data_IF_146566959387
#
_entry.id   IF_146566959387
#
_cell.length_a   1.000
_cell.length_b   1.000
_cell.length_c   1.000
_cell.angle_alpha   90.00
_cell.angle_beta   90.00
_cell.angle_gamma   90.00
#
_symmetry.space_group_name_H-M   'P 1'
#
loop_
_entity.id
_entity.type
_entity.pdbx_description
1 polymer ?
#
# COMPACT_ATOMS: atom_id res chain seq x y z
N UNK A 1 4.78 -27.12 -28.06
CA UNK A 1 3.43 -28.42 -29.05
C UNK A 1 2.63 -27.95 -29.31
N UNK A 2 1.94 -27.36 -30.63
CA UNK A 2 1.14 -27.01 -30.76
C UNK A 2 -0.13 -27.91 -30.00
N UNK A 3 -1.12 -27.31 -29.18
CA UNK A 3 -2.28 -27.79 -28.56
C UNK A 3 -3.22 -28.63 -29.47
N UNK A 4 -3.54 -29.51 -29.79
CA UNK A 4 -3.99 -30.57 -30.23
C UNK A 4 -5.60 -30.16 -30.64
N UNK A 5 -6.23 -29.47 -30.48
CA UNK A 5 -7.23 -28.52 -30.69
C UNK A 5 -7.20 -27.54 -31.62
N UNK A 6 -5.96 -27.06 -31.78
CA UNK A 6 -5.79 -26.16 -32.78
C UNK A 6 -6.06 -26.24 -34.04
N UNK A 7 -5.18 -27.70 -34.00
CA UNK A 7 -5.43 -28.18 -35.70
C UNK A 7 -6.87 -28.97 -36.18
N UNK A 8 -7.43 -29.23 -35.20
CA UNK A 8 -8.56 -29.43 -35.28
C UNK A 8 -9.65 -28.72 -35.48
N UNK A 9 -9.29 -27.43 -34.98
CA UNK A 9 -10.33 -26.42 -35.45
C UNK A 9 -9.94 -25.64 -36.57
N UNK A 10 -8.62 -25.64 -36.80
CA UNK A 10 -8.24 -25.24 -38.07
C UNK A 10 -8.90 -26.12 -39.44
N UNK A 11 -9.01 -27.34 -39.31
CA UNK A 11 -9.39 -28.34 -40.14
C UNK A 11 -11.12 -28.55 -40.33
N UNK A 12 -11.86 -28.28 -38.92
CA UNK A 12 -13.30 -28.03 -39.18
C UNK A 12 -13.61 -26.58 -39.97
N UNK A 13 -12.69 -24.75 -39.75
CA UNK A 13 -12.75 -24.16 -40.50
C UNK A 13 -13.21 -24.63 -42.26
N UNK A 14 -11.41 -24.75 -42.31
CA UNK A 14 -11.36 -25.57 -43.64
C UNK A 14 -12.69 -26.18 -44.73
N UNK A 15 -12.99 -27.15 -43.99
CA UNK A 15 -14.68 -27.68 -44.07
C UNK A 15 -15.49 -26.94 -44.43
N UNK A 16 -15.88 -26.08 -43.51
CA UNK A 16 -16.86 -25.31 -43.31
C UNK A 16 -17.22 -24.57 -45.05
N UNK A 17 -16.12 -23.79 -44.82
CA UNK A 17 -15.78 -22.81 -45.85
C UNK A 17 -15.51 -23.33 -47.49
N UNK A 18 -15.28 -24.46 -47.44
CA UNK A 18 -15.44 -25.43 -48.57
C UNK A 18 -16.90 -25.83 -48.63
N UNK A 19 -17.44 -26.08 -48.24
CA UNK A 19 -19.36 -26.27 -47.83
C UNK A 19 -19.89 -24.88 -48.10
N UNK A 20 -19.74 -23.99 -47.81
CA UNK A 20 -20.21 -22.79 -47.68
C UNK A 20 -19.92 -22.01 -49.12
N UNK A 21 -18.84 -22.42 -49.62
CA UNK A 21 -18.17 -22.23 -51.10
C UNK A 21 -18.84 -22.99 -51.89
N UNK A 22 -19.15 -24.40 -51.74
CA UNK A 22 -19.63 -25.40 -52.86
C UNK A 22 -21.20 -24.82 -53.06
N UNK A 23 -21.75 -24.05 -51.47
CA UNK A 23 -23.19 -24.06 -51.66
C UNK A 23 -23.40 -22.53 -52.16
N UNK A 24 -22.80 -21.66 -52.24
CA UNK A 24 -22.76 -20.19 -53.37
C UNK A 24 -22.15 -20.57 -54.53
N UNK A 25 -21.81 -21.66 -54.72
CA UNK A 25 -21.15 -21.70 -56.61
C UNK A 25 -22.17 -22.25 -56.94
N UNK A 26 -23.07 -22.98 -56.35
CA UNK A 26 -24.48 -23.92 -56.37
C UNK A 26 -25.52 -23.57 -56.85
N UNK A 27 -25.98 -22.26 -56.29
CA UNK A 27 -26.98 -21.65 -56.44
C UNK A 27 -26.85 -19.70 -56.44
N UNK A 28 -26.93 -18.88 -57.63
CA UNK A 28 -27.40 -18.16 -57.25
C UNK A 28 -28.66 -17.09 -56.61
N UNK A 29 -29.92 -18.38 -56.88
CA UNK A 29 -31.09 -18.20 -56.43
C UNK A 29 -31.70 -18.78 -54.99
N UNK A 30 -31.03 -18.49 -53.83
CA UNK A 30 -30.81 -18.94 -52.65
C UNK A 30 -32.60 -18.38 -51.99
N UNK A 31 -33.48 -18.15 -52.86
CA UNK A 31 -34.74 -17.52 -52.28
C UNK A 31 -35.31 -18.62 -52.19
N UNK A 32 -35.52 -19.94 -53.07
CA UNK A 32 -36.17 -20.90 -52.69
C UNK A 32 -35.79 -22.02 -51.76
N UNK A 33 -34.51 -22.05 -50.77
CA UNK A 33 -34.40 -22.88 -50.09
C UNK A 33 -35.05 -23.27 -48.87
N UNK A 34 -35.03 -24.53 -48.97
CA UNK A 34 -35.98 -24.97 -47.15
C UNK A 34 -35.60 -24.06 -46.04
N UNK A 35 -36.41 -23.63 -45.12
CA UNK A 35 -35.85 -23.00 -43.68
C UNK A 35 -34.79 -23.42 -43.25
N UNK A 36 -34.99 -24.99 -42.75
CA UNK A 36 -33.89 -26.09 -41.97
C UNK A 36 -32.23 -25.71 -42.90
N UNK A 37 -32.48 -26.08 -44.27
CA UNK A 37 -31.34 -25.55 -44.93
C UNK A 37 -30.66 -24.42 -44.66
N UNK A 38 -31.49 -23.32 -44.37
CA UNK A 38 -30.95 -21.60 -44.44
C UNK A 38 -30.45 -21.69 -43.02
N UNK A 39 -31.40 -21.98 -42.00
CA UNK A 39 -30.79 -22.24 -40.89
C UNK A 39 -29.56 -22.96 -40.58
N UNK A 40 -29.74 -24.14 -41.16
CA UNK A 40 -28.02 -24.92 -40.48
C UNK A 40 -27.23 -24.53 -41.15
N UNK A 41 -27.08 -23.55 -42.57
CA UNK A 41 -26.26 -22.78 -43.54
C UNK A 41 -25.79 -21.10 -42.21
N UNK A 42 -26.40 -20.62 -41.71
CA UNK A 42 -26.68 -19.67 -40.80
C UNK A 42 -25.94 -20.45 -39.33
N UNK A 43 -25.88 -21.74 -39.06
CA UNK A 43 -25.24 -21.89 -37.94
C UNK A 43 -24.19 -22.56 -38.59
N UNK A 44 -23.37 -22.68 -39.44
CA UNK A 44 -21.98 -23.13 -39.94
C UNK A 44 -21.56 -21.81 -40.64
N UNK A 45 -22.54 -20.96 -40.53
CA UNK A 45 -21.34 -19.51 -41.07
C UNK A 45 -20.90 -18.65 -39.60
N UNK A 46 -22.03 -18.94 -39.02
CA UNK A 46 -21.77 -18.34 -37.78
C UNK A 46 -20.14 -18.96 -36.86
N UNK A 47 -20.28 -20.54 -36.97
CA UNK A 47 -19.63 -21.66 -36.65
C UNK A 47 -17.90 -21.45 -36.88
N UNK A 48 -17.71 -20.45 -38.12
CA UNK A 48 -16.74 -20.39 -39.46
C UNK A 48 -16.62 -19.14 -38.33
N UNK A 49 -16.78 -18.16 -37.78
CA UNK A 49 -17.11 -17.11 -37.49
C UNK A 49 -16.68 -17.01 -36.34
N UNK A 50 -16.98 -17.84 -35.35
CA UNK A 50 -16.57 -17.92 -33.89
C UNK A 50 -15.35 -18.52 -33.79
N UNK A 51 -15.18 -19.69 -34.46
CA UNK A 51 -13.71 -20.65 -34.77
C UNK A 51 -13.07 -19.35 -34.95
N UNK A 52 -13.19 -19.34 -36.36
CA UNK A 52 -11.87 -17.97 -37.09
C UNK A 52 -11.40 -16.83 -36.05
N UNK A 53 -12.39 -16.31 -35.29
CA UNK A 53 -12.49 -15.39 -34.37
C UNK A 53 -11.23 -15.99 -32.89
N UNK A 54 -11.73 -17.07 -32.63
CA UNK A 54 -11.18 -17.99 -31.05
C UNK A 54 -9.46 -18.20 -32.14
N UNK A 55 -9.41 -18.75 -33.72
CA UNK A 55 -8.54 -19.17 -34.14
C UNK A 55 -7.12 -18.02 -34.20
N UNK A 56 -8.21 -16.86 -34.49
CA UNK A 56 -7.42 -15.37 -34.57
C UNK A 56 -6.72 -15.07 -33.10
N UNK A 57 -7.75 -14.77 -32.02
CA UNK A 57 -7.11 -14.71 -30.86
C UNK A 57 -5.92 -15.91 -30.46
N UNK A 58 -6.01 -16.73 -30.65
CA UNK A 58 -5.15 -17.80 -30.54
C UNK A 58 -3.48 -18.43 -31.40
N UNK A 59 -4.11 -17.91 -32.05
CA UNK A 59 -2.27 -18.11 -33.04
C UNK A 59 -2.10 -16.52 -33.55
N UNK A 60 -2.93 -15.33 -33.19
CA UNK A 60 -2.07 -14.11 -33.30
C UNK A 60 -1.61 -13.57 -31.76
N UNK A 61 -1.98 -13.82 -30.83
CA UNK A 61 -1.74 -13.38 -29.34
C UNK A 61 -0.76 -14.54 -28.80
N UNK A 62 0.08 -14.43 -28.60
CA UNK A 62 0.93 -15.54 -27.87
C UNK A 62 0.47 -15.31 -26.41
N UNK A 63 0.22 -14.20 -25.80
CA UNK A 63 -0.50 -14.07 -24.28
C UNK A 63 -1.65 -14.80 -23.94
N UNK A 64 -2.19 -14.90 -25.09
CA UNK A 64 -3.60 -16.20 -24.99
C UNK A 64 -3.35 -17.43 -24.79
N UNK A 65 -2.00 -18.03 -25.06
CA UNK A 65 -2.02 -19.45 -24.83
C UNK A 65 -1.52 -19.13 -23.32
N UNK A 66 -0.67 -18.21 -23.01
CA UNK A 66 -0.10 -17.98 -21.55
C UNK A 66 -1.11 -17.83 -20.38
N UNK A 67 -2.58 -16.82 -20.63
CA UNK A 67 -3.66 -16.71 -19.88
C UNK A 67 -4.32 -18.11 -19.60
N UNK A 68 -3.94 -19.11 -19.90
CA UNK A 68 -4.23 -20.58 -19.74
C UNK A 68 -3.24 -21.79 -19.28
N UNK A 69 -2.08 -21.00 -19.38
CA UNK A 69 -1.08 -22.24 -18.52
C UNK A 69 -1.60 -22.13 -17.32
N UNK A 70 -1.40 -23.93 -17.21
CA UNK A 70 -2.05 -24.00 -15.65
C UNK A 70 -3.31 -23.73 -15.63
N UNK A 71 -4.11 -24.08 -16.35
CA UNK A 71 -6.01 -23.96 -16.30
C UNK A 71 -6.82 -24.76 -17.17
N UNK A 72 -7.84 -25.16 -17.06
CA UNK A 72 -8.73 -25.68 -17.89
C UNK A 72 -9.49 -24.92 -18.72
N UNK A 73 -9.33 -24.93 -20.46
CA UNK A 73 -10.17 -24.33 -21.33
C UNK A 73 -10.84 -25.41 -21.50
N UNK A 74 -12.06 -24.95 -22.12
CA UNK A 74 -13.21 -26.15 -22.32
C UNK A 74 -13.04 -26.36 -23.52
N UNK A 75 -12.74 -25.33 -24.67
CA UNK A 75 -12.27 -25.69 -25.84
C UNK A 75 -11.03 -26.71 -25.76
N UNK A 76 -9.85 -25.79 -25.53
CA UNK A 76 -8.28 -26.62 -25.72
C UNK A 76 -8.56 -28.42 -25.07
N UNK A 77 -9.35 -28.09 -23.62
CA UNK A 77 -9.58 -29.35 -23.18
C UNK A 77 -10.17 -30.89 -23.94
N UNK A 78 -11.67 -30.15 -24.56
CA UNK A 78 -12.31 -30.58 -25.38
C UNK A 78 -11.72 -31.93 -26.20
N UNK A 79 -12.46 -33.43 -26.14
CA UNK A 79 -12.02 -34.13 -26.53
C UNK A 79 -11.43 -34.35 -28.13
N UNK A 80 -10.26 -34.51 -28.39
CA UNK A 80 -10.15 -34.71 -29.96
C UNK A 80 -11.08 -35.29 -30.44
N UNK A 81 -11.67 -36.62 -29.98
CA UNK A 81 -12.32 -37.21 -30.31
C UNK A 81 -13.59 -36.29 -30.90
N UNK A 82 -14.38 -35.19 -30.03
CA UNK A 82 -15.59 -34.54 -30.64
C UNK A 82 -14.76 -33.12 -31.82
N UNK A 83 -14.08 -33.21 -31.86
CA UNK A 83 -13.69 -31.95 -33.07
C UNK A 83 -13.13 -33.38 -34.32
N UNK A 84 -12.81 -33.88 -34.25
CA UNK A 84 -12.43 -35.26 -35.28
C UNK A 84 -13.48 -35.41 -35.55
N UNK A 85 -14.13 -35.93 -35.16
CA UNK A 85 -15.81 -36.59 -35.41
C UNK A 85 -16.71 -35.82 -36.21
N UNK A 86 -16.35 -34.46 -35.96
CA UNK A 86 -17.72 -33.64 -36.03
C UNK A 86 -16.68 -32.95 -37.85
N UNK A 87 -15.56 -32.99 -37.78
CA UNK A 87 -14.48 -33.08 -38.98
C UNK A 87 -14.58 -34.39 -39.67
N UNK A 88 -14.74 -35.50 -39.61
CA UNK A 88 -15.07 -36.07 -40.42
C UNK A 88 -16.63 -36.18 -41.00
N UNK A 89 -17.58 -35.92 -39.83
CA UNK A 89 -19.33 -35.92 -40.45
C UNK A 89 -19.20 -34.68 -42.12
N UNK A 90 -18.26 -33.20 -41.79
CA UNK A 90 -18.56 -32.77 -42.52
C UNK A 90 -17.54 -32.73 -43.63
N UNK A 91 -17.07 -33.44 -43.37
CA UNK A 91 -16.16 -33.98 -45.07
C UNK A 91 -16.38 -35.24 -45.47
N UNK A 92 -17.47 -36.38 -44.64
CA UNK A 92 -18.96 -37.16 -45.32
C UNK A 92 -19.60 -36.17 -46.23
N UNK A 93 -20.23 -35.19 -45.82
CA UNK A 93 -21.02 -34.45 -46.05
C UNK A 93 -20.72 -33.40 -47.53
N UNK A 94 -19.13 -33.02 -47.59
CA UNK A 94 -18.59 -32.20 -48.31
C UNK A 94 -18.44 -33.33 -49.61
N UNK A 95 -18.44 -34.50 -49.01
CA UNK A 95 -18.32 -35.57 -50.25
C UNK A 95 -18.97 -35.97 -51.19
N UNK A 96 -20.02 -35.54 -50.50
CA UNK A 96 -21.46 -36.41 -51.39
C UNK A 96 -22.12 -35.12 -52.30
N UNK A 97 -21.85 -34.14 -51.53
CA UNK A 97 -21.68 -32.46 -52.43
C UNK A 97 -20.99 -32.38 -53.62
N UNK A 98 -19.78 -32.72 -53.80
CA UNK A 98 -18.39 -33.15 -54.56
C UNK A 98 -18.98 -33.88 -55.30
N UNK A 99 -19.50 -34.99 -54.91
CA UNK A 99 -19.82 -36.70 -55.69
C UNK A 99 -20.52 -36.47 -56.56
N UNK A 100 -21.59 -35.12 -56.67
CA UNK A 100 -22.73 -35.12 -57.44
C UNK A 100 -22.44 -34.10 -58.71
N UNK A 101 -21.48 -33.58 -58.68
CA UNK A 101 -20.95 -32.19 -59.28
C UNK A 101 -20.67 -32.28 -60.77
N UNK A 102 -21.54 -32.96 -62.06
CA UNK A 102 -21.28 -32.99 -63.40
C UNK A 102 -23.31 -33.17 -64.49
N UNK A 103 -23.42 -31.95 -63.90
CA UNK A 103 -24.79 -31.17 -64.30
C UNK A 103 -25.21 -30.50 -63.61
N UNK A 104 -25.35 -28.84 -64.78
CA UNK A 104 -25.61 -27.75 -64.04
C UNK A 104 -27.43 -27.42 -63.86
N UNK A 105 -28.60 -28.47 -64.70
CA UNK A 105 -29.49 -28.33 -64.55
C UNK A 105 -30.58 -29.20 -63.35
N UNK A 106 -29.74 -30.43 -63.28
CA UNK A 106 -29.96 -31.70 -62.35
C UNK A 106 -29.39 -31.79 -61.11
N UNK A 107 -28.82 -30.53 -61.18
CA UNK A 107 -28.02 -30.37 -59.92
C UNK A 107 -28.63 -30.16 -58.32
N UNK A 108 -29.73 -29.31 -58.99
CA UNK A 108 -30.15 -29.06 -57.69
C UNK A 108 -31.47 -29.74 -56.62
N UNK A 109 -32.24 -30.30 -57.45
CA UNK A 109 -33.05 -31.47 -57.20
C UNK A 109 -32.34 -32.59 -56.32
N UNK A 110 -31.25 -32.79 -57.04
CA UNK A 110 -30.23 -33.89 -56.49
C UNK A 110 -29.64 -33.74 -55.15
N UNK A 111 -29.12 -32.30 -55.12
CA UNK A 111 -28.90 -31.75 -53.56
C UNK A 111 -29.48 -31.40 -52.83
N UNK A 112 -31.20 -30.81 -53.31
CA UNK A 112 -32.17 -31.27 -52.17
C UNK A 112 -32.77 -32.68 -51.39
N UNK A 113 -32.17 -33.87 -52.51
CA UNK A 113 -32.55 -35.09 -52.36
C UNK A 113 -31.62 -35.76 -51.42
N UNK A 114 -30.16 -34.66 -51.65
CA UNK A 114 -29.07 -35.49 -50.76
C UNK A 114 -28.96 -34.44 -49.67
N UNK A 115 -29.54 -33.62 -49.08
CA UNK A 115 -29.79 -33.09 -48.02
C UNK A 115 -31.16 -33.62 -47.34
N UNK A 116 -32.40 -34.23 -47.95
CA UNK A 116 -33.59 -34.50 -47.40
C UNK A 116 -33.48 -36.04 -47.19
N UNK A 117 -32.27 -36.35 -47.33
CA UNK A 117 -32.68 -38.19 -47.24
C UNK A 117 -32.25 -38.17 -45.90
N UNK A 118 -32.86 -39.29 -45.38
CA UNK A 118 -33.45 -39.80 -43.78
C UNK A 118 -32.03 -39.88 -43.16
N UNK A 119 -30.86 -40.38 -44.04
CA UNK A 119 -29.55 -40.43 -43.16
C UNK A 119 -28.81 -39.31 -43.61
N UNK A 120 -28.91 -38.24 -43.81
CA UNK A 120 -28.16 -36.61 -44.05
C UNK A 120 -28.85 -35.85 -43.13
N UNK A 121 -30.20 -36.05 -43.17
CA UNK A 121 -31.07 -34.85 -42.19
C UNK A 121 -30.82 -35.30 -40.52
N UNK A 122 -30.26 -36.73 -39.82
CA UNK A 122 -29.84 -36.99 -39.05
C UNK A 122 -28.43 -36.86 -38.65
N UNK A 123 -27.75 -36.84 -40.01
CA UNK A 123 -26.19 -36.27 -39.57
C UNK A 123 -26.34 -34.57 -39.41
N UNK A 124 -27.12 -34.24 -39.96
CA UNK A 124 -26.98 -32.50 -39.80
C UNK A 124 -28.00 -32.06 -38.66
N UNK A 125 -28.78 -32.98 -38.00
CA UNK A 125 -28.80 -32.41 -37.03
C UNK A 125 -28.35 -32.72 -35.92
N UNK A 126 -27.27 -34.01 -35.61
CA UNK A 126 -26.58 -34.51 -34.48
C UNK A 126 -25.34 -33.67 -34.74
N UNK A 127 -25.08 -32.31 -36.32
CA UNK A 127 -23.66 -31.34 -36.36
C UNK A 127 -24.17 -30.20 -35.75
N UNK A 128 -25.72 -29.77 -35.91
CA UNK A 128 -26.24 -28.58 -35.73
C UNK A 128 -26.30 -29.20 -34.18
N UNK A 129 -26.10 -29.46 -33.29
CA UNK A 129 -26.41 -30.27 -31.70
C UNK A 129 -25.17 -30.06 -31.13
N UNK A 130 -24.13 -30.27 -32.61
CA UNK A 130 -22.42 -29.94 -32.12
C UNK A 130 -22.20 -28.60 -32.20
N UNK A 131 -22.49 -28.27 -33.18
CA UNK A 131 -22.16 -26.72 -33.34
C UNK A 131 -22.60 -25.66 -32.12
N UNK A 132 -23.69 -25.54 -31.90
CA UNK A 132 -24.46 -25.24 -30.35
C UNK A 132 -23.55 -25.53 -29.33
N UNK A 133 -22.63 -26.65 -29.08
CA UNK A 133 -22.50 -27.26 -27.99
C UNK A 133 -21.25 -26.30 -27.99
N UNK A 134 -20.03 -26.33 -29.02
CA UNK A 134 -19.04 -25.79 -29.34
C UNK A 134 -19.24 -24.19 -29.29
N UNK A 135 -20.35 -23.52 -29.74
CA UNK A 135 -20.25 -22.05 -29.61
C UNK A 135 -20.56 -21.50 -28.13
N UNK A 136 -20.81 -22.72 -26.90
CA UNK A 136 -21.40 -22.16 -25.84
C UNK A 136 -20.16 -22.53 -24.85
N UNK A 137 -18.97 -23.58 -25.17
CA UNK A 137 -18.10 -24.00 -24.74
C UNK A 137 -16.95 -22.68 -24.92
N UNK A 138 -16.93 -21.60 -26.13
CA UNK A 138 -16.04 -20.70 -26.35
C UNK A 138 -16.98 -19.67 -25.68
N UNK A 139 -18.29 -19.09 -25.51
CA UNK A 139 -18.49 -18.19 -24.97
C UNK A 139 -18.17 -18.29 -23.62
N UNK A 140 -18.24 -19.79 -22.86
CA UNK A 140 -17.66 -19.49 -21.51
C UNK A 140 -16.50 -19.50 -20.93
N UNK A 141 -15.59 -19.71 -22.12
CA UNK A 141 -13.77 -19.47 -21.81
C UNK A 141 -13.77 -18.34 -22.23
N UNK A 142 -14.03 -17.34 -23.22
CA UNK A 142 -14.42 -16.06 -23.11
C UNK A 142 -14.87 -15.14 -21.78
N UNK A 143 -15.81 -15.48 -21.14
CA UNK A 143 -16.65 -14.95 -20.37
C UNK A 143 -15.27 -15.20 -18.95
N UNK A 144 -14.73 -16.27 -18.83
CA UNK A 144 -14.05 -16.86 -18.19
C UNK A 144 -12.83 -16.10 -17.71
N UNK A 145 -11.85 -15.84 -19.14
CA UNK A 145 -10.87 -14.49 -19.72
C UNK A 145 -10.90 -13.43 -19.56
N UNK A 146 -12.42 -12.59 -19.52
CA UNK A 146 -13.13 -11.51 -19.18
C UNK A 146 -12.83 -11.18 -17.45
N UNK A 147 -13.60 -12.13 -17.17
CA UNK A 147 -13.43 -11.91 -15.47
C UNK A 147 -12.10 -11.53 -14.92
N UNK A 148 -11.06 -12.91 -15.04
CA UNK A 148 -9.89 -12.85 -14.83
C UNK A 148 -8.88 -11.59 -15.24
N UNK A 149 -8.97 -10.74 -16.19
CA UNK A 149 -8.51 -9.48 -16.98
C UNK A 149 -8.90 -8.63 -15.88
N UNK A 150 -10.26 -8.78 -15.31
CA UNK A 150 -10.11 -7.62 -14.33
C UNK A 150 -10.33 -7.74 -13.19
N UNK A 151 -9.89 -8.90 -12.85
CA UNK A 151 -9.22 -9.41 -11.75
C UNK A 151 -8.32 -8.64 -11.73
N UNK A 152 -6.83 -8.97 -12.46
CA UNK A 152 -5.83 -8.44 -12.45
C UNK A 152 -5.13 -7.13 -13.25
N UNK A 153 -6.25 -6.43 -13.88
CA UNK A 153 -6.67 -5.07 -13.68
C UNK A 153 -7.21 -4.45 -12.34
N UNK A 154 -7.74 -5.53 -11.35
CA UNK A 154 -8.23 -4.42 -10.20
C UNK A 154 -6.73 -4.64 -9.21
N UNK A 155 -6.09 -5.43 -9.67
CA UNK A 155 -5.02 -6.11 -8.35
C UNK A 155 -3.63 -5.16 -8.95
N UNK A 156 -3.44 -4.92 -10.33
CA UNK A 156 -2.16 -3.94 -10.85
C UNK A 156 -3.02 -2.55 -10.50
N UNK A 157 -4.37 -1.71 -10.03
CA UNK A 157 -4.73 -0.73 -10.02
C UNK A 157 -4.32 -0.46 -8.13
N UNK A 158 -4.63 -1.71 -7.38
CA UNK A 158 -4.75 -1.39 -6.42
C UNK A 158 -2.98 -1.03 -5.91
N UNK A 159 -2.14 -1.88 -6.48
CA UNK A 159 -0.46 -1.66 -6.36
C UNK A 159 -0.41 0.04 -6.86
N UNK A 160 -0.12 -0.09 -7.71
CA UNK A 160 -0.03 1.48 -8.31
C UNK A 160 -1.25 2.67 -7.31
N UNK A 161 -1.75 2.36 -7.00
CA UNK A 161 -2.54 2.93 -5.91
C UNK A 161 -1.84 2.95 -4.31
N UNK A 162 -1.28 2.10 -3.62
CA UNK A 162 -0.35 1.70 -2.82
C UNK A 162 0.68 2.00 -3.23
N UNK A 163 1.70 2.06 -4.30
CA UNK A 163 2.73 3.04 -4.93
C UNK A 163 2.50 3.97 -4.63
N UNK A 164 1.51 4.93 -5.45
CA UNK A 164 1.60 6.33 -6.02
C UNK A 164 1.34 7.16 -4.22
N UNK A 165 0.27 6.58 -3.26
CA UNK A 165 0.42 6.71 -2.10
C UNK A 165 1.59 6.73 -1.00
N UNK A 166 2.53 5.61 -1.12
CA UNK A 166 3.86 5.85 -0.99
C UNK A 166 4.71 6.61 -1.44
N UNK A 167 4.95 7.12 -2.57
CA UNK A 167 5.60 7.86 -3.04
C UNK A 167 5.17 9.87 -2.74
N UNK A 168 3.49 9.92 -2.62
CA UNK A 168 3.12 11.00 -2.10
C UNK A 168 3.93 11.13 -1.41
N UNK A 169 3.59 10.04 -0.22
CA UNK A 169 4.22 10.03 1.43
C UNK A 169 5.47 10.34 1.14
N UNK A 170 6.74 9.71 0.58
CA UNK A 170 7.78 10.16 0.74
C UNK A 170 8.32 11.59 0.31
N UNK A 171 7.45 12.26 -0.43
CA UNK A 171 7.42 13.60 -1.03
C UNK A 171 7.48 14.40 0.02
N UNK A 172 6.35 14.25 0.53
CA UNK A 172 5.49 14.90 1.54
C UNK A 172 6.43 14.99 2.64
N UNK A 173 7.19 14.27 3.30
CA UNK A 173 8.02 13.84 4.92
C UNK A 173 8.95 14.32 4.09
N UNK A 174 9.42 14.57 2.80
CA UNK A 174 10.62 15.19 2.36
C UNK A 174 10.69 16.85 2.44
N UNK A 175 9.53 16.79 1.84
CA UNK A 175 9.22 18.69 1.55
C UNK A 175 9.09 19.02 3.77
N UNK A 176 8.65 18.08 4.51
CA UNK A 176 8.46 18.99 5.62
C UNK A 176 9.76 18.20 6.56
N UNK A 177 10.32 17.27 6.26
CA UNK A 177 11.53 17.39 6.95
C UNK A 177 12.67 18.50 6.87
N UNK A 178 12.44 18.75 5.46
CA UNK A 178 13.28 20.03 4.99
C UNK A 178 13.45 21.55 6.16
N UNK A 179 12.49 21.53 6.76
CA UNK A 179 12.53 22.93 7.90
C UNK A 179 12.80 22.71 8.86
N UNK A 180 13.21 21.26 9.77
CA UNK A 180 13.14 21.44 10.97
C UNK A 180 14.36 20.21 10.83
N UNK A 181 15.61 20.47 11.50
CA UNK A 181 16.13 19.06 11.65
C UNK A 181 16.33 18.61 13.00
N UNK A 182 15.56 18.44 13.66
CA UNK A 182 15.42 17.66 15.06
C UNK A 182 16.08 16.55 15.38
N UNK A 183 16.50 15.78 14.09
CA UNK A 183 17.09 14.52 14.30
C UNK A 183 18.37 14.51 14.63
N UNK A 184 19.12 15.46 13.63
CA UNK A 184 20.41 16.17 14.35
C UNK A 184 20.83 16.36 15.53
N UNK A 185 19.73 17.42 16.16
CA UNK A 185 19.83 17.85 17.27
C UNK A 185 19.25 17.22 18.38
N UNK A 186 18.44 16.21 18.20
CA UNK A 186 18.78 14.74 19.01
C UNK A 186 19.99 13.84 18.76
N UNK A 187 20.90 13.68 18.16
CA UNK A 187 22.35 12.94 17.96
C UNK A 187 22.89 13.94 18.44
N UNK A 188 22.89 15.18 18.52
CA UNK A 188 23.63 15.82 18.94
C UNK A 188 23.99 16.35 20.52
N UNK A 189 22.99 16.13 21.10
CA UNK A 189 22.49 15.76 22.39
C UNK A 189 22.34 14.59 22.82
N UNK A 190 22.41 13.33 21.80
CA UNK A 190 22.68 11.59 22.35
C UNK A 190 24.36 12.41 22.95
N UNK A 191 25.25 12.54 21.85
CA UNK A 191 26.35 12.27 21.76
C UNK A 191 27.13 13.34 23.17
N UNK A 192 26.72 14.09 23.41
CA UNK A 192 26.84 15.04 24.34
C UNK A 192 26.57 14.53 26.10
N UNK A 193 25.37 14.02 25.97
CA UNK A 193 24.77 13.64 27.16
C UNK A 193 26.57 12.78 28.03
N UNK A 194 26.45 12.80 29.25
CA UNK A 194 27.00 11.77 30.19
C UNK A 194 26.19 10.66 30.44
N UNK A 195 26.92 9.07 30.23
CA UNK A 195 25.83 8.24 30.59
C UNK A 195 25.87 7.89 32.01
N UNK A 196 24.74 7.69 32.19
CA UNK A 196 23.95 7.42 33.92
C UNK A 196 23.78 8.57 34.35
N UNK A 197 23.44 9.80 33.59
CA UNK A 197 22.72 10.69 34.52
C UNK A 197 21.17 10.62 34.14
N UNK A 198 20.29 11.25 35.10
CA UNK A 198 18.79 11.20 34.25
C UNK A 198 17.71 10.20 34.60
N UNK A 199 18.54 8.80 35.38
CA UNK A 199 17.91 7.98 35.63
C UNK A 199 16.78 8.65 37.09
N UNK A 200 17.12 9.25 37.93
CA UNK A 200 15.91 9.94 39.19
C UNK A 200 14.66 9.72 37.98
N UNK A 201 14.34 10.72 36.91
CA UNK A 201 13.64 11.03 36.11
C UNK A 201 12.83 9.73 35.83
N UNK A 202 13.38 8.72 34.96
CA UNK A 202 12.98 7.71 34.44
C UNK A 202 12.55 6.25 35.18
N UNK A 203 12.75 6.37 36.84
CA UNK A 203 12.48 6.22 38.04
C UNK A 203 10.90 6.45 38.48
N UNK A 204 10.74 7.69 38.12
CA UNK A 204 9.92 8.29 39.07
C UNK A 204 8.55 8.15 38.73
N UNK A 205 7.66 7.84 39.79
CA UNK A 205 6.35 7.03 39.25
C UNK A 205 5.50 8.35 38.02
N UNK A 206 5.40 9.69 38.29
CA UNK A 206 4.93 10.69 37.46
C UNK A 206 5.47 10.34 35.76
N UNK A 207 6.82 9.83 35.73
CA UNK A 207 7.39 9.19 33.89
C UNK A 207 6.74 8.16 34.35
N UNK A 208 6.52 6.91 34.72
CA UNK A 208 5.92 5.51 34.74
C UNK A 208 4.34 5.56 34.37
N UNK A 209 4.10 6.53 35.23
CA UNK A 209 2.65 6.63 34.89
C UNK A 209 2.07 7.24 33.30
N UNK A 210 3.44 8.40 33.38
CA UNK A 210 2.73 9.35 32.02
C UNK A 210 3.60 7.94 30.65
N UNK A 211 4.21 7.24 30.70
CA UNK A 211 4.12 6.29 29.90
C UNK A 211 3.20 5.19 29.78
N UNK A 212 2.61 4.43 30.99
CA UNK A 212 1.85 3.39 30.95
C UNK A 212 0.21 3.79 31.25
N UNK A 213 0.06 5.00 31.64
CA UNK A 213 -1.90 5.08 31.38
C UNK A 213 -1.97 6.64 29.90
N UNK A 214 -3.05 6.59 29.50
CA UNK A 214 -3.45 7.25 28.59
C UNK A 214 -3.60 8.56 28.67
N UNK A 215 -3.65 9.41 27.58
CA UNK A 215 -4.02 10.88 27.42
C UNK A 215 -3.29 11.14 28.93
N UNK A 216 -2.22 11.77 28.91
CA UNK A 216 -1.57 12.29 30.21
C UNK A 216 -0.46 12.90 29.72
N UNK A 217 -0.90 14.22 30.81
CA UNK A 217 0.24 15.03 30.17
C UNK A 217 1.44 14.93 31.42
N UNK A 218 2.41 15.50 31.15
CA UNK A 218 3.65 15.41 32.16
C UNK A 218 4.62 16.97 31.61
N UNK A 219 4.32 17.71 32.40
CA UNK A 219 4.70 18.93 32.86
C UNK A 219 6.35 19.16 33.49
N UNK A 220 7.50 19.48 33.13
CA UNK A 220 8.76 19.31 33.37
C UNK A 220 9.71 20.69 33.53
N UNK A 221 8.74 21.15 34.59
CA UNK A 221 9.50 23.16 34.86
C UNK A 221 11.08 22.65 35.40
N UNK A 222 11.96 23.77 35.09
CA UNK A 222 13.59 23.59 35.72
C UNK A 222 13.98 25.05 35.59
N UNK A 223 15.00 25.15 36.46
CA UNK A 223 15.48 26.51 36.13
C UNK A 223 16.61 26.46 34.79
N UNK A 224 17.08 27.75 34.63
CA UNK A 224 18.07 27.70 33.45
C UNK A 224 19.15 26.98 33.90
N UNK A 225 19.73 26.31 32.67
CA UNK A 225 21.10 25.03 33.50
C UNK A 225 20.75 23.95 33.81
N UNK A 226 19.56 23.45 34.46
CA UNK A 226 19.17 22.87 34.84
C UNK A 226 19.37 21.52 34.10
N UNK A 227 19.39 21.47 33.13
CA UNK A 227 19.58 19.74 32.01
C UNK A 227 18.20 19.63 31.25
N UNK A 228 17.52 20.19 31.44
CA UNK A 228 15.77 20.16 30.76
C UNK A 228 15.87 19.42 29.48
N UNK A 229 16.80 20.09 28.43
CA UNK A 229 17.15 19.81 26.95
C UNK A 229 17.92 18.47 26.98
N UNK A 230 18.51 17.86 28.23
CA UNK A 230 19.19 16.53 28.11
C UNK A 230 18.10 15.71 28.46
N UNK A 231 17.89 16.06 29.59
CA UNK A 231 16.32 14.97 30.01
C UNK A 231 15.05 14.90 28.91
N UNK A 232 14.72 15.94 28.23
CA UNK A 232 14.19 15.21 27.14
C UNK A 232 14.21 14.67 26.30
N UNK A 233 15.63 14.62 25.79
CA UNK A 233 16.79 13.98 24.89
C UNK A 233 16.60 12.36 25.06
N UNK A 234 16.96 12.16 26.39
CA UNK A 234 17.01 10.78 26.94
C UNK A 234 15.52 10.06 26.88
N UNK A 235 14.23 10.87 27.52
CA UNK A 235 13.06 10.67 27.49
C UNK A 235 12.94 10.16 26.03
N UNK A 236 12.89 10.68 24.92
CA UNK A 236 13.02 10.77 23.32
C UNK A 236 13.84 9.53 22.95
N UNK A 237 14.77 9.24 23.63
CA UNK A 237 15.86 8.16 23.28
C UNK A 237 14.93 6.79 23.96
N UNK A 238 14.94 6.89 25.23
CA UNK A 238 14.49 5.60 25.77
C UNK A 238 12.55 5.76 25.13
N UNK A 239 11.96 6.49 24.50
CA UNK A 239 11.02 5.72 23.76
C UNK A 239 11.14 5.20 22.78
N UNK A 240 12.28 5.90 22.00
CA UNK A 240 13.13 5.26 20.42
C UNK A 240 13.61 3.40 20.59
N UNK A 241 13.70 3.35 21.88
CA UNK A 241 14.99 2.38 21.82
C UNK A 241 13.30 1.07 22.50
N UNK A 242 12.36 1.73 22.97
CA UNK A 242 11.10 1.14 23.68
C UNK A 242 10.28 -0.10 22.94
N UNK A 243 9.72 1.37 21.85
CA UNK A 243 9.17 0.99 20.53
C UNK A 243 9.64 0.97 19.14
N UNK A 244 10.75 0.51 19.10
CA UNK A 244 11.36 0.90 17.66
C UNK A 244 10.81 -0.50 16.74
N UNK A 245 10.26 -1.28 17.08
CA UNK A 245 9.87 -2.35 16.34
C UNK A 245 8.00 -2.14 16.18
N UNK A 246 7.67 -1.12 17.13
CA UNK A 246 6.22 -1.43 17.33
C UNK A 246 5.77 -0.10 16.53
N UNK A 247 5.49 -0.24 15.42
CA UNK A 247 4.35 0.51 14.37
C UNK A 247 3.12 1.40 14.79
N UNK A 248 2.99 0.57 15.57
CA UNK A 248 1.17 0.82 16.40
C UNK A 248 1.65 2.50 17.10
N UNK A 249 2.70 2.41 18.01
CA UNK A 249 2.95 3.79 18.37
C UNK A 249 3.26 4.73 17.87
N UNK A 250 3.32 5.88 17.56
CA UNK A 250 3.69 7.13 17.16
C UNK A 250 4.43 7.79 18.29
N UNK A 251 6.20 8.34 17.69
CA UNK A 251 6.73 9.19 18.86
C UNK A 251 6.61 10.51 17.41
N UNK A 252 6.78 11.75 18.25
CA UNK A 252 6.82 12.89 17.75
C UNK A 252 7.73 14.01 18.81
N UNK A 253 8.79 14.19 18.14
CA UNK A 253 9.47 15.64 19.16
C UNK A 253 9.64 16.58 18.63
N UNK A 254 10.04 18.10 18.99
CA UNK A 254 10.03 19.31 18.70
C UNK A 254 11.68 19.46 19.61
N UNK A 255 12.50 20.35 19.76
CA UNK A 255 13.31 21.47 20.46
C UNK A 255 13.55 23.05 19.87
N UNK A 256 12.43 23.37 20.97
CA UNK A 256 12.64 25.11 20.71
C UNK A 256 14.02 25.63 21.12
N UNK A 257 14.60 26.47 20.05
CA UNK A 257 16.23 27.34 20.24
C UNK A 257 15.84 29.02 19.79
N UNK A 258 15.50 29.47 20.92
CA UNK A 258 16.04 31.34 21.26
C UNK A 258 16.40 31.48 19.55
N UNK A 259 17.54 31.10 19.11
CA UNK A 259 18.34 31.55 18.42
C UNK A 259 18.05 31.14 16.86
N UNK A 260 17.19 30.40 16.77
CA UNK A 260 16.42 30.23 15.08
C UNK A 260 14.61 30.00 15.12
N UNK A 261 14.81 30.74 15.76
CA UNK A 261 13.36 31.64 15.48
C UNK A 261 12.62 31.81 14.21
N UNK A 262 13.80 32.02 13.46
CA UNK A 262 13.16 32.49 11.69
C UNK A 262 13.12 31.12 10.85
N UNK A 263 13.60 30.41 11.80
CA UNK A 263 13.67 28.67 10.90
C UNK A 263 12.44 27.36 11.33
N UNK A 264 11.45 27.94 12.59
CA UNK A 264 10.87 27.47 13.05
C UNK A 264 9.50 28.03 13.50
N UNK A 265 9.08 27.69 12.56
CA UNK A 265 7.41 28.15 12.79
C UNK A 265 6.47 27.04 13.39
N UNK A 266 5.47 27.47 14.21
CA UNK A 266 4.41 26.52 14.72
C UNK A 266 4.04 25.42 13.57
N UNK A 267 3.81 25.72 12.39
CA UNK A 267 3.72 25.23 11.47
C UNK A 267 4.47 24.33 10.79
N UNK A 268 5.87 24.38 10.80
CA UNK A 268 7.34 23.49 11.00
C UNK A 268 7.26 22.02 12.15
N UNK A 269 7.12 22.80 13.38
CA UNK A 269 6.74 21.84 14.29
C UNK A 269 5.92 20.69 14.18
N UNK A 270 4.89 21.48 14.02
CA UNK A 270 3.38 20.43 13.61
C UNK A 270 3.45 19.78 12.72
N UNK A 271 4.38 19.98 11.79
CA UNK A 271 4.83 19.34 10.36
C UNK A 271 5.72 18.69 10.35
N UNK A 272 6.98 18.90 11.32
CA UNK A 272 7.89 18.05 11.75
C UNK A 272 7.24 16.88 12.71
N UNK A 273 6.47 17.19 13.56
CA UNK A 273 5.56 16.21 14.39
C UNK A 273 4.84 15.31 13.37
N UNK A 274 4.22 15.71 12.34
CA UNK A 274 3.09 15.02 11.79
C UNK A 274 3.96 14.07 10.66
N UNK A 275 5.08 15.03 10.23
CA UNK A 275 6.22 13.77 9.38
C UNK A 275 7.08 12.66 10.07
N UNK A 276 7.00 12.74 10.97
CA UNK A 276 7.20 11.19 11.55
C UNK A 276 6.37 10.43 11.92
N UNK A 277 5.12 11.01 11.27
CA UNK A 277 3.96 9.71 10.90
C UNK A 277 3.15 9.96 9.37
N UNK A 278 2.62 8.51 9.22
CA UNK A 278 2.56 8.70 7.44
C UNK A 278 1.10 9.15 7.24
N UNK A 279 1.23 10.61 6.67
CA UNK A 279 -0.13 10.94 6.45
C UNK A 279 -0.28 12.35 5.62
N UNK A 280 -1.27 12.32 4.73
CA UNK A 280 -1.70 13.17 3.40
C UNK A 280 -1.87 14.81 4.19
N UNK A 281 -1.88 15.58 3.22
CA UNK A 281 -2.43 17.18 3.24
C UNK A 281 -4.22 17.41 3.26
N UNK A 282 -4.17 17.73 4.46
CA UNK A 282 -5.43 18.43 4.80
C UNK A 282 -5.66 19.02 6.10
N UNK A 283 -6.32 20.16 5.94
CA UNK A 283 -6.78 21.24 7.37
C UNK A 283 -5.84 20.40 8.52
N UNK A 284 -5.14 21.09 9.64
CA UNK A 284 -4.69 20.61 10.68
C UNK A 284 -5.60 19.51 11.78
N UNK A 285 -6.76 19.99 11.82
CA UNK A 285 -7.67 19.10 12.47
C UNK A 285 -8.33 17.67 11.74
N UNK A 286 -8.33 17.93 10.66
CA UNK A 286 -8.89 16.52 9.60
C UNK A 286 -7.58 15.59 10.12
N UNK A 287 -6.13 16.05 9.82
CA UNK A 287 -4.72 15.59 9.87
C UNK A 287 -4.76 14.43 10.97
N UNK A 288 -4.97 15.19 12.14
CA UNK A 288 -5.02 14.91 13.34
C UNK A 288 -6.19 13.69 13.99
N UNK A 289 -6.96 13.95 13.05
CA UNK A 289 -8.15 12.86 13.13
C UNK A 289 -7.48 11.24 12.10
N UNK A 290 -6.87 11.51 11.05
CA UNK A 290 -6.41 10.49 10.39
C UNK A 290 -5.25 9.88 11.21
N UNK A 291 -4.56 10.87 12.01
CA UNK A 291 -3.24 10.29 13.10
C UNK A 291 -4.10 8.92 13.86
N UNK A 292 -4.92 9.69 14.74
CA UNK A 292 -5.41 8.76 15.52
C UNK A 292 -6.31 7.61 15.12
N UNK A 293 -6.62 7.20 13.32
CA UNK A 293 -6.78 5.83 13.22
C UNK A 293 -5.26 4.62 13.11
N UNK A 294 -4.86 5.87 13.06
CA UNK A 294 -2.75 5.17 12.19
C UNK A 294 -2.03 4.54 13.53
N UNK A 295 -2.18 5.37 14.57
CA UNK A 295 -1.14 4.77 15.84
C UNK A 295 -2.57 4.35 17.01
N UNK A 296 -2.32 3.20 17.86
CA UNK A 296 -2.58 2.74 19.08
C UNK A 296 -2.33 4.11 20.04
N UNK A 297 -1.51 4.83 19.89
CA UNK A 297 -0.85 5.91 21.12
C UNK A 297 -0.32 6.24 20.49
N UNK A 298 0.03 7.70 20.94
CA UNK A 298 1.39 8.92 19.98
C UNK A 298 2.18 9.48 21.43
N UNK A 299 3.13 9.68 21.39
CA UNK A 299 3.97 10.54 22.42
C UNK A 299 4.76 11.87 21.67
N UNK A 300 4.24 12.73 22.37
CA UNK A 300 4.54 14.45 22.07
C UNK A 300 5.38 14.94 22.66
N UNK A 301 6.85 15.08 22.66
CA UNK A 301 7.52 16.04 23.49
C UNK A 301 8.33 17.33 23.35
N UNK A 302 7.59 18.18 23.52
CA UNK A 302 8.69 19.18 23.25
C UNK A 302 9.29 19.99 24.07
N UNK A 303 10.57 20.42 24.18
CA UNK A 303 11.68 21.01 25.04
C UNK A 303 11.78 22.71 24.89
N UNK A 304 11.66 23.11 25.83
CA UNK A 304 11.66 24.33 25.80
C UNK A 304 10.85 25.30 25.21
N UNK A 305 9.69 24.66 25.99
CA UNK A 305 8.36 25.42 26.19
C UNK A 305 8.11 26.66 25.89
N UNK A 306 9.03 27.64 26.75
CA UNK A 306 9.10 28.96 27.32
C UNK A 306 9.68 29.33 25.92
N UNK A 307 10.57 28.88 24.80
CA UNK A 307 11.58 29.59 23.82
C UNK A 307 10.56 29.74 22.51
N UNK A 308 9.15 28.79 23.11
CA UNK A 308 8.24 29.21 21.78
C UNK A 308 7.43 30.60 21.52
N UNK A 309 7.58 31.36 20.54
CA UNK A 309 7.42 33.22 20.73
C UNK A 309 6.48 33.31 22.00
N UNK A 310 6.45 34.33 22.67
CA UNK A 310 5.64 35.10 23.49
C UNK A 310 4.63 36.23 23.03
N UNK A 311 5.11 36.53 21.78
CA UNK A 311 4.17 37.46 20.80
C UNK A 311 3.29 36.88 19.90
N UNK A 312 1.92 36.70 19.56
CA UNK A 312 0.68 36.43 18.78
C UNK A 312 0.26 35.41 18.53
N UNK A 313 0.00 34.65 20.07
CA UNK A 313 -1.32 33.57 20.36
C UNK A 313 -0.38 32.41 20.45
N UNK A 314 0.95 32.39 19.83
CA UNK A 314 1.23 30.85 19.06
C UNK A 314 1.48 29.56 20.04
N UNK A 315 1.77 29.71 21.05
CA UNK A 315 1.92 28.97 22.42
C UNK A 315 0.49 28.74 22.86
N UNK A 316 -0.33 29.78 22.64
CA UNK A 316 -1.91 29.29 23.75
C UNK A 316 -2.27 28.57 22.08
N UNK A 317 -2.38 28.93 20.72
CA UNK A 317 -3.12 27.24 20.04
C UNK A 317 -2.24 26.32 20.05
N UNK A 318 -0.68 26.18 20.07
CA UNK A 318 -0.24 24.98 20.36
C UNK A 318 -0.91 23.96 21.31
N UNK A 319 -0.64 24.93 22.55
CA UNK A 319 -1.11 23.94 23.82
C UNK A 319 -2.67 24.05 23.43
N UNK A 320 -3.57 24.49 23.21
CA UNK A 320 -4.91 24.31 22.93
C UNK A 320 -5.20 23.31 21.68
N UNK A 321 -4.19 22.95 20.61
CA UNK A 321 -4.45 22.33 19.79
C UNK A 321 -3.93 20.90 20.75
N UNK A 322 -2.62 20.81 21.39
CA UNK A 322 -2.08 19.68 22.16
C UNK A 322 -3.51 18.65 22.79
N UNK A 323 -4.17 20.02 23.57
CA UNK A 323 -4.94 19.56 24.44
C UNK A 323 -6.03 19.18 24.10
N UNK A 324 -6.85 19.69 23.05
CA UNK A 324 -7.59 19.17 21.93
C UNK A 324 -8.00 18.16 21.26
N UNK A 325 -6.38 17.49 20.85
CA UNK A 325 -5.65 15.97 21.17
C UNK A 325 -6.26 14.77 21.70
N UNK A 326 -6.97 15.38 22.89
CA UNK A 326 -6.81 14.28 24.13
C UNK A 326 -8.33 13.58 23.78
N UNK A 327 -8.66 14.43 23.06
CA UNK A 327 -10.29 14.49 22.81
C UNK A 327 -10.74 13.32 21.95
N UNK A 328 -9.78 13.59 20.72
CA UNK A 328 -9.97 12.65 19.66
C UNK A 328 -8.87 11.20 19.54
N UNK A 329 -7.67 11.44 20.23
CA UNK A 329 -6.57 10.68 20.02
C UNK A 329 -6.15 9.88 21.63
N UNK A 330 -5.42 9.00 21.47
CA UNK A 330 -4.93 8.89 22.66
C UNK A 330 -2.89 9.21 22.82
N UNK A 331 -3.30 11.03 23.28
CA UNK A 331 -1.77 10.95 23.40
C UNK A 331 -1.42 11.35 24.42
N UNK A 332 -0.16 11.10 24.85
CA UNK A 332 0.97 11.08 26.15
C UNK A 332 1.79 12.27 26.05
N UNK A 333 1.64 13.53 26.25
CA UNK A 333 2.12 14.99 25.76
C UNK A 333 3.43 15.26 27.37
N UNK A 334 4.42 15.58 26.66
CA UNK A 334 5.24 15.83 27.55
C UNK A 334 5.95 17.41 27.25
N UNK A 335 6.12 18.37 27.89
CA UNK A 335 6.58 20.03 28.04
C UNK A 335 8.00 20.12 29.07
N UNK A 336 8.96 20.88 28.95
CA UNK A 336 9.89 21.00 29.34
C UNK A 336 9.24 22.58 28.98
N UNK A 337 10.01 23.49 30.08
CA UNK A 337 9.97 25.01 30.51
C UNK A 337 10.55 26.05 31.49
N UNK A 338 11.09 26.72 32.10
CA UNK A 338 11.22 27.31 32.65
C UNK A 338 9.74 27.67 33.78
N UNK A 339 9.91 27.86 35.10
CA UNK A 339 9.05 28.47 36.02
C UNK A 339 8.50 29.56 34.83
N UNK A 340 7.68 29.58 34.55
CA UNK A 340 6.48 30.86 34.01
C UNK A 340 4.99 30.94 34.30
N UNK A 341 4.70 31.36 35.27
CA UNK A 341 2.91 31.44 35.14
C UNK A 341 1.99 31.05 34.09
N UNK A 342 2.74 32.08 33.21
CA UNK A 342 1.78 32.11 31.63
C UNK A 342 2.10 30.71 31.20
N UNK A 343 2.65 29.93 31.63
CA UNK A 343 2.74 28.76 30.84
C UNK A 343 2.31 27.79 31.37
N UNK A 344 2.66 27.31 33.28
CA UNK A 344 2.02 26.89 34.15
C UNK A 344 0.10 26.90 34.09
N UNK A 345 -0.08 27.64 34.07
CA UNK A 345 -1.77 27.83 33.99
C UNK A 345 -2.05 26.82 33.34
N UNK A 346 -1.58 26.47 32.15
CA UNK A 346 -1.75 25.15 31.25
C UNK A 346 -1.78 24.08 31.53
N UNK A 347 -1.07 23.92 32.70
CA UNK A 347 -0.81 22.57 33.13
C UNK A 347 -1.08 22.09 34.35
N UNK A 348 -2.21 23.21 35.08
CA UNK A 348 -2.72 23.21 36.42
C UNK A 348 -3.93 21.62 36.39
N UNK A 349 -3.51 20.98 37.46
CA UNK A 349 -3.97 19.67 37.13
C UNK A 349 -3.52 18.58 36.70
N UNK A 350 -2.22 18.58 35.97
CA UNK A 350 -1.27 17.62 35.25
C UNK A 350 -0.26 17.16 35.87
N UNK A 351 0.28 15.85 36.02
CA UNK A 351 1.66 15.61 36.27
C UNK A 351 2.41 16.30 36.29
N UNK A 352 3.80 17.20 37.37
CA UNK A 352 4.35 17.48 37.42
C UNK A 352 6.10 16.66 37.87
N UNK A 353 6.70 17.19 37.03
CA UNK A 353 8.30 16.80 37.72
C UNK A 353 8.98 17.81 37.32
N UNK A 354 9.11 18.64 38.61
CA UNK A 354 10.64 19.17 38.57
C UNK A 354 12.06 18.66 38.15
N UNK A 355 12.63 19.29 37.20
CA UNK A 355 14.05 19.45 36.90
C UNK A 355 14.88 20.11 37.49
N UNK A 356 15.75 19.10 38.37
CA UNK A 356 16.72 19.49 38.81
C UNK A 356 18.08 18.76 38.85
N UNK A 357 19.24 19.31 38.93
CA UNK A 357 20.25 17.94 38.67
C UNK A 357 20.62 17.53 39.80
N UNK A 358 20.77 16.00 40.17
CA UNK A 358 20.95 15.41 41.34
C UNK A 358 21.95 15.43 42.08
N UNK A 359 22.72 15.73 42.74
CA UNK A 359 24.15 15.58 43.31
C UNK A 359 24.93 13.99 42.83
N UNK A 360 24.08 13.18 42.60
CA UNK A 360 24.63 12.12 42.05
C UNK A 360 24.78 12.09 40.28
N UNK A 361 24.13 12.78 39.72
CA UNK A 361 24.11 13.29 38.16
C UNK A 361 25.05 14.42 38.49
N UNK A 362 25.87 15.14 38.78
CA UNK A 362 26.53 16.34 39.04
C UNK A 362 27.48 15.71 38.96
N UNK A 363 28.05 14.45 40.35
CA UNK A 363 29.40 13.80 40.35
C UNK A 363 29.62 12.87 39.15
N UNK A 364 28.50 12.49 38.55
CA UNK A 364 28.39 11.45 37.46
C UNK A 364 29.31 12.38 36.01
N UNK A 365 28.76 13.22 35.62
CA UNK A 365 29.00 14.63 34.75
C UNK A 365 30.12 14.75 35.05
N UNK A 366 31.47 15.00 36.38
CA UNK A 366 32.01 15.61 36.71
C UNK A 366 32.85 14.79 36.39
N UNK A 367 32.57 13.40 36.88
CA UNK A 367 33.98 12.29 36.43
C UNK A 367 34.24 11.51 35.07
N UNK A 368 32.93 11.93 34.46
CA UNK A 368 33.20 11.79 32.75
C UNK A 368 34.08 12.82 32.25
N UNK A 369 34.48 14.08 32.61
CA UNK A 369 35.00 15.34 32.50
C UNK A 369 36.70 15.70 33.08
N UNK A 370 36.86 14.52 34.25
CA UNK A 370 37.93 15.16 34.99
C UNK A 370 39.19 14.56 34.12
N UNK A 371 39.01 14.00 33.10
CA UNK A 371 40.17 13.69 32.25
C UNK A 371 40.53 14.82 31.47
N UNK A 372 39.68 15.63 31.20
CA UNK A 372 39.78 17.19 30.10
C UNK A 372 41.15 18.65 31.10
N UNK A 373 41.18 17.96 32.57
CA UNK A 373 41.66 18.45 33.97
C UNK A 373 42.88 18.90 33.55
N UNK A 374 43.83 19.52 33.78
CA UNK A 374 45.40 19.34 34.34
C UNK A 374 46.17 18.21 34.80
N UNK A 375 47.05 17.76 34.43
CA UNK A 375 47.47 15.79 35.08
C UNK A 375 47.80 15.96 36.49
N UNK A 376 48.29 17.28 37.11
CA UNK A 376 48.07 17.24 38.83
C UNK A 376 46.59 16.90 39.13
N UNK A 377 45.58 17.41 38.93
CA UNK A 377 44.29 17.21 39.10
C UNK A 377 44.09 15.70 38.72
N UNK A 378 44.26 15.22 37.99
CA UNK A 378 43.94 14.04 36.95
C UNK A 378 45.17 12.77 38.13
N UNK A 379 46.30 13.04 38.62
CA UNK A 379 46.45 12.27 39.79
C UNK A 379 46.64 12.36 41.12
N UNK A 380 46.07 13.23 41.57
CA UNK A 380 45.60 12.91 43.09
C UNK A 380 44.56 13.48 43.83
N UNK A 381 43.83 11.86 43.76
CA UNK A 381 42.58 11.50 43.95
C UNK A 381 41.85 12.48 45.12
N UNK A 382 42.31 12.54 46.18
CA UNK A 382 41.80 13.63 47.16
C UNK A 382 41.36 14.98 46.67
N UNK A 383 42.19 15.62 45.84
CA UNK A 383 42.00 16.62 44.70
C UNK A 383 40.85 17.00 43.92
N UNK A 384 40.63 15.83 42.99
CA UNK A 384 39.19 15.43 42.36
C UNK A 384 38.20 15.39 43.50
N UNK A 385 37.89 14.86 44.57
CA UNK A 385 37.19 14.50 45.20
C UNK A 385 36.56 15.49 45.94
N UNK A 386 37.51 16.69 46.43
CA UNK A 386 37.25 17.73 46.91
C UNK A 386 36.81 18.62 45.98
N UNK A 387 37.31 18.85 44.07
CA UNK A 387 36.70 19.44 43.68
C UNK A 387 35.13 19.05 43.38
N UNK A 388 34.69 17.85 42.95
CA UNK A 388 33.25 17.27 42.96
C UNK A 388 32.66 17.54 44.47
N UNK A 389 33.04 17.50 45.15
CA UNK A 389 32.43 18.14 46.47
C UNK A 389 32.28 19.72 46.87
N UNK A 390 32.90 20.48 46.15
CA UNK A 390 33.05 22.23 46.18
C UNK A 390 31.55 22.32 45.18
N UNK A 391 32.00 21.64 43.76
CA UNK A 391 30.99 21.74 42.34
C UNK A 391 29.26 21.58 42.76
N UNK A 392 29.40 20.47 43.54
CA UNK A 392 27.70 19.34 44.04
C UNK A 392 27.10 20.82 44.73
N UNK A 393 27.84 21.10 46.11
CA UNK A 393 27.75 22.28 47.24
C UNK A 393 27.47 23.73 46.56
N UNK A 394 28.43 23.91 45.38
CA UNK A 394 27.58 25.62 44.24
C UNK A 394 26.70 25.37 43.27
N UNK A 395 26.75 24.04 42.81
CA UNK A 395 25.49 24.35 41.54
C UNK A 395 24.18 24.12 42.09
N UNK A 396 23.70 23.50 43.40
CA UNK A 396 22.59 23.54 44.06
C UNK A 396 21.34 23.26 43.41
N UNK A 397 21.68 22.45 42.23
CA UNK A 397 20.97 21.42 41.07
C UNK A 397 20.67 22.37 39.22
N UNK A 398 21.60 23.27 39.16
CA UNK A 398 21.95 23.95 37.75
C UNK A 398 22.64 22.82 37.25
#
# INVERSE_FOLDING_TARGET
MDPPGIIGIIGIIGVVDQILAASVKLGLDWKEAPEDTKSFMGELEGLSKVLSETLNNVIKNPDFAAAFQGRHSSVLSSDSALLSTCQKELDDLLGRIRKGGYGRRLGWDRMKAAFLSERTQTAVENLQRRCIMLNSMVAIDNIALSANTNLDVRSTRRELAEDRVSDQKRKILDWISSSANFEAQQADNIDRRQPGTGQWLLDSQQFRDWITKDKQTLFCPGMPGAGKTMVASIIIERLQQQYRDDKSIGLAYAFYNFRRQHEQSPRDILASLLSQLPLSTVEIKTMIQQISSLFAKVYVVVDALDECQPNGGYRHDLLAAILNLHNTCNVNFLATSRHIPEIEIYFEGCSIIEIQATDSDVREYLDGHMSRLPSFVQKSSPLREEIKTSIVQAVKGM
#
